data_IF_626191800639
#
_entry.id   IF_626191800639
#
_cell.length_a   1.000
_cell.length_b   1.000
_cell.length_c   1.000
_cell.angle_alpha   90.00
_cell.angle_beta   90.00
_cell.angle_gamma   90.00
#
_symmetry.space_group_name_H-M   'P 1'
#
loop_
_entity.id
_entity.type
_entity.pdbx_description
1 polymer ?
#
# COMPACT_ATOMS: atom_id res chain seq x y z
N UNK A 1 -2.64 -13.01 15.13
CA UNK A 1 -3.20 -12.58 13.65
C UNK A 1 -3.29 -10.83 14.22
N UNK A 2 -2.69 -9.89 12.90
CA UNK A 2 -3.21 -8.44 12.71
C UNK A 2 -4.70 -8.35 11.73
N UNK A 3 -5.38 -7.17 12.14
CA UNK A 3 -6.23 -7.03 11.46
C UNK A 3 -6.53 -5.52 11.15
N UNK A 4 -6.37 -5.02 9.84
CA UNK A 4 -7.15 -3.15 9.93
C UNK A 4 -8.73 -3.36 9.32
N UNK A 5 -9.42 -2.49 10.05
CA UNK A 5 -10.81 -2.53 10.30
C UNK A 5 -11.15 -0.56 9.86
N UNK A 6 -12.08 -0.66 9.54
CA UNK A 6 -13.00 0.72 9.80
C UNK A 6 -13.62 0.30 10.88
N UNK A 7 -13.96 0.98 12.23
CA UNK A 7 -14.73 0.67 12.98
C UNK A 7 -16.77 1.70 12.56
N UNK A 8 -17.33 1.81 13.92
CA UNK A 8 -18.73 2.13 13.26
C UNK A 8 -18.76 3.46 13.46
N UNK A 9 -17.72 4.36 13.77
CA UNK A 9 -17.54 6.05 13.94
C UNK A 9 -16.85 6.26 12.58
N UNK A 10 -16.55 5.19 12.06
CA UNK A 10 -15.57 5.02 10.45
C UNK A 10 -14.04 5.24 10.95
N UNK A 11 -13.44 5.33 12.36
CA UNK A 11 -12.11 5.11 12.36
C UNK A 11 -11.27 4.00 11.90
N UNK A 12 -9.72 4.39 11.18
CA UNK A 12 -8.89 3.25 11.32
C UNK A 12 -8.49 2.30 12.43
N UNK A 13 -8.50 0.97 12.77
CA UNK A 13 -8.32 0.15 13.66
C UNK A 13 -7.41 -0.88 13.11
N UNK A 14 -6.08 -0.88 13.75
CA UNK A 14 -5.09 -2.08 13.17
C UNK A 14 -5.28 -2.93 15.05
N UNK A 15 -5.84 -3.66 14.96
CA UNK A 15 -6.32 -5.13 16.25
C UNK A 15 -5.08 -6.43 15.89
N UNK A 16 -4.78 -6.41 17.02
CA UNK A 16 -4.18 -8.05 17.21
C UNK A 16 -4.77 -8.80 17.91
N UNK A 17 -5.01 -9.86 17.70
CA UNK A 17 -5.46 -11.31 18.02
C UNK A 17 -4.90 -12.78 18.53
N UNK A 18 -4.92 -13.10 19.62
CA UNK A 18 -4.38 -14.51 19.69
C UNK A 18 -4.84 -15.27 18.60
N UNK A 19 -4.16 -16.10 17.94
CA UNK A 19 -4.54 -17.13 16.87
C UNK A 19 -4.19 -18.67 17.42
N UNK A 20 -5.89 -19.59 17.47
CA UNK A 20 -5.40 -20.69 18.29
C UNK A 20 -6.35 -21.54 17.66
N UNK A 21 -6.07 -22.94 17.09
CA UNK A 21 -7.41 -23.76 16.38
C UNK A 21 -7.38 -23.51 14.88
N UNK A 22 -6.75 -23.04 14.41
CA UNK A 22 -6.64 -22.31 13.09
C UNK A 22 -7.57 -21.15 13.07
N UNK A 23 -7.90 -20.36 14.04
CA UNK A 23 -8.62 -19.45 14.37
C UNK A 23 -8.54 -18.46 14.97
N UNK A 24 -8.88 -17.14 14.80
CA UNK A 24 -8.29 -15.73 15.70
C UNK A 24 -9.94 -15.85 17.04
N UNK A 25 -8.74 -15.56 18.21
CA UNK A 25 -9.35 -15.37 19.18
C UNK A 25 -9.95 -14.40 19.85
N UNK A 26 -11.58 -14.21 19.48
CA UNK A 26 -11.88 -12.88 19.36
C UNK A 26 -11.76 -12.20 20.77
N UNK A 27 -11.91 -12.69 21.84
CA UNK A 27 -12.11 -12.45 23.08
C UNK A 27 -10.20 -11.74 23.45
N UNK A 28 -9.72 -11.75 22.97
CA UNK A 28 -7.75 -11.41 22.61
C UNK A 28 -7.68 -10.65 22.43
N UNK A 29 -8.56 -9.42 21.88
CA UNK A 29 -8.49 -8.50 21.17
C UNK A 29 -8.02 -7.32 21.55
N UNK A 30 -6.87 -7.04 20.76
CA UNK A 30 -6.02 -5.42 21.46
C UNK A 30 -5.76 -4.86 20.22
N UNK A 31 -6.09 -3.41 20.69
CA UNK A 31 -6.19 -2.24 19.82
C UNK A 31 -4.53 -2.28 19.90
N UNK A 32 -3.98 -2.35 18.54
CA UNK A 32 -2.88 -1.95 18.40
C UNK A 32 -2.02 -0.32 17.79
N UNK A 33 -3.34 0.43 16.92
CA UNK A 33 -3.34 1.54 16.32
C UNK A 33 -4.90 1.80 16.18
N UNK A 34 -4.62 3.26 16.71
CA UNK A 34 -6.76 3.34 15.87
C UNK A 34 -5.89 5.20 15.61
N UNK A 35 -6.58 5.35 14.27
CA UNK A 35 -6.53 6.73 13.82
C UNK A 35 -7.66 7.12 13.18
N UNK A 36 -8.47 8.45 13.81
CA UNK A 36 -9.66 9.29 13.75
C UNK A 36 -9.48 9.43 12.06
N UNK A 37 -10.74 8.78 11.54
CA UNK A 37 -10.33 9.35 9.82
C UNK A 37 -11.73 10.22 9.50
N UNK A 38 -11.52 12.03 8.92
CA UNK A 38 -12.47 13.60 8.77
C UNK A 38 -13.42 12.82 7.87
N UNK A 39 -12.68 11.65 7.00
CA UNK A 39 -13.92 11.39 5.73
C UNK A 39 -14.30 10.14 5.86
N UNK A 40 -15.12 9.13 5.30
CA UNK A 40 -15.84 8.08 4.99
C UNK A 40 -14.84 7.19 3.95
N UNK A 41 -13.93 7.71 3.50
CA UNK A 41 -13.29 7.72 2.13
C UNK A 41 -11.95 7.63 1.90
N UNK A 42 -10.79 7.04 1.68
CA UNK A 42 -9.24 6.96 1.90
C UNK A 42 -8.59 6.61 3.02
N UNK A 43 -9.29 5.17 3.10
CA UNK A 43 -8.75 4.91 4.62
C UNK A 43 -7.87 4.23 4.42
N UNK A 44 -7.22 3.76 3.10
CA UNK A 44 -6.17 2.67 2.83
C UNK A 44 -6.31 1.38 3.23
N UNK A 45 -5.44 1.27 4.12
CA UNK A 45 -5.91 -0.23 5.09
C UNK A 45 -5.18 -1.35 5.15
N UNK A 46 -4.34 -1.46 4.13
CA UNK A 46 -3.10 -2.72 3.69
C UNK A 46 -2.48 -2.49 4.88
N UNK A 47 -2.22 -3.87 5.53
CA UNK A 47 -0.99 -4.01 6.33
C UNK A 47 -0.38 -5.29 5.94
N UNK A 48 1.05 -5.19 6.08
CA UNK A 48 2.04 -6.31 5.98
C UNK A 48 3.11 -6.47 6.96
N UNK A 49 3.63 -7.33 7.36
CA UNK A 49 5.19 -7.23 7.44
C UNK A 49 6.24 -7.32 6.77
N UNK A 50 7.30 -6.05 7.03
CA UNK A 50 8.16 -6.44 5.87
C UNK A 50 9.21 -7.34 6.59
N UNK A 51 10.35 -7.67 5.52
CA UNK A 51 11.38 -7.96 5.72
C UNK A 51 12.35 -8.61 6.90
N UNK A 52 12.77 -7.04 7.68
CA UNK A 52 12.56 -6.35 8.74
C UNK A 52 11.85 -7.10 9.65
N UNK A 53 10.56 -7.40 10.00
CA UNK A 53 9.90 -8.20 11.18
C UNK A 53 8.71 -7.27 11.67
N UNK A 54 9.14 -5.56 11.23
CA UNK A 54 8.42 -4.90 11.64
C UNK A 54 6.68 -4.61 10.64
N UNK A 55 5.73 -3.97 11.43
CA UNK A 55 4.63 -3.73 10.77
C UNK A 55 4.60 -2.50 10.28
N UNK A 56 3.66 -2.94 8.92
CA UNK A 56 4.16 -1.69 7.64
C UNK A 56 2.38 -1.57 7.88
N UNK A 57 1.61 -0.51 7.67
CA UNK A 57 0.21 0.29 8.24
C UNK A 57 -0.10 1.43 6.49
N UNK A 58 -0.40 1.07 5.58
CA UNK A 58 -1.47 1.81 4.84
C UNK A 58 -2.22 2.62 4.94
N UNK A 59 -1.94 4.21 4.85
CA UNK A 59 -3.35 4.94 5.61
C UNK A 59 -3.57 6.02 4.48
N UNK A 60 -4.36 6.48 3.78
CA UNK A 60 -4.56 7.51 2.96
C UNK A 60 -4.71 8.70 3.57
N UNK A 61 -5.36 9.90 3.05
CA UNK A 61 -5.18 11.28 3.43
C UNK A 61 -6.15 11.60 4.15
N UNK A 62 -6.97 10.59 4.46
CA UNK A 62 -8.30 10.75 5.40
C UNK A 62 -9.70 11.77 4.18
N UNK A 63 -9.31 11.31 3.10
CA UNK A 63 -10.66 11.38 2.70
C UNK A 63 -10.55 12.47 2.02
N UNK A 64 -12.07 13.26 0.91
CA UNK A 64 -13.11 14.06 -0.13
C UNK A 64 -11.92 14.17 -0.91
N UNK A 65 -12.04 15.39 -1.52
CA UNK A 65 -11.04 15.80 -2.96
C UNK A 65 -9.82 16.79 -3.01
N UNK A 66 -8.64 16.37 -3.26
CA UNK A 66 -7.57 17.32 -3.13
C UNK A 66 -7.21 17.38 -2.24
N UNK A 67 -7.05 16.61 -0.88
CA UNK A 67 -6.32 16.58 0.82
C UNK A 67 -6.68 17.89 0.97
N UNK A 68 -7.98 18.14 1.55
CA UNK A 68 -8.23 19.32 2.17
C UNK A 68 -7.47 19.85 3.74
N UNK A 69 -6.55 18.91 4.36
CA UNK A 69 -6.41 19.54 5.07
C UNK A 69 -4.63 19.22 5.05
N UNK A 70 -4.37 18.78 4.02
CA UNK A 70 -2.80 18.48 3.68
C UNK A 70 -2.02 17.49 4.60
N UNK A 71 -2.85 16.72 4.76
CA UNK A 71 -2.16 15.49 5.64
C UNK A 71 -1.32 14.74 5.09
N UNK A 72 -1.19 14.62 3.17
CA UNK A 72 -0.18 13.75 2.17
C UNK A 72 0.76 14.42 2.62
N UNK A 73 1.33 15.95 3.02
CA UNK A 73 2.68 16.81 3.11
C UNK A 73 2.90 17.00 4.33
N UNK A 74 2.06 17.11 5.27
CA UNK A 74 2.10 16.87 6.96
C UNK A 74 2.64 15.77 7.15
N UNK A 75 3.76 15.79 7.93
CA UNK A 75 4.59 15.03 8.96
C UNK A 75 3.88 14.73 10.73
N UNK A 76 2.91 15.83 10.38
CA UNK A 76 2.23 15.48 12.09
C UNK A 76 1.09 14.77 11.98
N UNK A 77 0.88 14.00 10.95
CA UNK A 77 -0.31 13.55 10.98
C UNK A 77 0.12 12.50 10.50
N UNK A 78 -0.76 10.98 10.67
CA UNK A 78 -0.64 9.44 10.26
C UNK A 78 -1.02 9.21 8.74
N UNK A 79 -2.06 10.12 8.74
CA UNK A 79 -2.87 10.41 7.36
C UNK A 79 -1.83 10.51 6.03
N UNK A 80 -2.48 9.65 4.89
CA UNK A 80 -1.39 9.84 3.71
C UNK A 80 -0.42 9.43 3.85
N UNK A 81 0.16 8.43 4.75
CA UNK A 81 1.44 7.79 5.24
C UNK A 81 1.09 6.49 4.76
N UNK A 82 2.81 5.76 4.48
CA UNK A 82 2.96 4.32 5.14
C UNK A 82 4.08 4.76 6.70
N UNK A 83 3.00 3.76 7.23
CA UNK A 83 3.99 3.67 8.78
C UNK A 83 4.62 2.40 8.86
N UNK A 84 5.89 2.79 10.11
CA UNK A 84 6.15 1.05 10.21
C UNK A 84 6.33 1.35 11.76
N UNK A 85 6.20 0.00 12.43
CA UNK A 85 5.42 0.37 13.80
C UNK A 85 6.75 -1.63 14.38
N UNK A 86 6.74 -1.44 15.96
CA UNK A 86 7.05 -2.56 16.67
C UNK A 86 5.50 -2.84 16.85
N UNK A 87 4.57 -4.23 16.71
CA UNK A 87 3.15 -4.29 17.36
C UNK A 87 3.34 -4.77 18.19
N UNK A 88 4.22 -5.47 19.03
CA UNK A 88 4.45 -5.56 20.14
C UNK A 88 4.66 -4.53 21.34
N UNK A 89 3.93 -4.60 22.43
CA UNK A 89 4.06 -3.70 23.50
C UNK A 89 4.98 -3.30 24.45
N UNK A 90 5.57 -1.79 23.95
CA UNK A 90 7.06 -1.14 24.85
C UNK A 90 6.40 -0.69 25.29
N UNK A 91 7.23 -0.08 26.67
CA UNK A 91 7.02 0.98 27.82
C UNK A 91 5.84 1.26 28.48
N UNK A 92 5.00 0.17 28.34
CA UNK A 92 3.66 0.77 28.74
C UNK A 92 2.80 1.25 27.22
N UNK A 93 3.43 1.57 26.00
CA UNK A 93 2.38 2.33 24.72
C UNK A 93 1.79 0.88 24.27
N UNK A 94 0.67 1.19 23.47
CA UNK A 94 -0.16 0.06 22.64
C UNK A 94 1.32 -0.69 21.57
N UNK A 95 2.32 -0.07 20.99
CA UNK A 95 3.12 -0.60 20.12
C UNK A 95 5.10 0.18 20.50
N UNK A 96 5.57 -0.10 19.57
CA UNK A 96 7.17 0.28 19.47
C UNK A 96 7.29 0.69 18.41
N UNK A 97 8.28 1.72 18.73
CA UNK A 97 8.64 2.90 17.26
C UNK A 97 10.14 2.21 17.02
N UNK A 98 10.53 1.68 15.79
CA UNK A 98 11.49 1.39 15.63
C UNK A 98 12.44 2.50 15.09
N UNK A 99 13.68 2.35 15.74
CA UNK A 99 14.59 3.34 16.51
C UNK A 99 15.24 4.18 15.23
N UNK A 100 15.64 3.24 14.04
CA UNK A 100 15.82 3.39 12.44
C UNK A 100 14.37 3.69 11.70
N UNK A 101 13.20 4.57 12.00
CA UNK A 101 12.43 5.17 11.16
C UNK A 101 13.04 6.23 10.89
N UNK A 102 12.23 6.94 9.75
CA UNK A 102 13.17 7.86 8.78
C UNK A 102 13.17 9.62 9.96
N UNK A 103 12.14 9.64 10.87
CA UNK A 103 11.60 10.50 11.23
C UNK A 103 11.73 10.59 12.74
N UNK A 104 12.43 9.58 13.64
CA UNK A 104 12.82 9.58 15.20
C UNK A 104 13.40 10.99 15.63
N UNK A 105 13.25 11.39 16.45
CA UNK A 105 13.78 12.73 17.32
C UNK A 105 13.64 13.83 16.08
N UNK A 106 12.32 14.12 14.82
CA UNK A 106 12.68 14.80 14.44
C UNK A 106 11.11 16.11 15.26
N UNK A 107 11.27 16.90 15.23
CA UNK A 107 10.07 17.90 15.96
C UNK A 107 9.04 18.07 15.50
N UNK A 108 7.93 17.64 15.53
CA UNK A 108 6.59 18.17 14.79
C UNK A 108 6.45 17.13 13.84
N UNK A 109 7.17 15.69 14.18
CA UNK A 109 6.78 14.94 13.05
C UNK A 109 6.64 13.50 13.95
N UNK A 110 5.40 12.63 13.29
CA UNK A 110 5.38 11.23 13.97
C UNK A 110 6.62 10.36 13.93
N UNK A 111 6.84 9.64 14.96
CA UNK A 111 8.02 8.83 14.27
C UNK A 111 7.64 7.47 13.42
N UNK A 112 6.42 7.49 13.80
CA UNK A 112 5.81 6.24 13.18
C UNK A 112 6.26 6.28 11.63
N UNK A 113 6.13 7.40 10.54
CA UNK A 113 5.96 7.12 9.43
C UNK A 113 7.53 6.67 8.81
N UNK A 114 7.43 5.77 7.79
CA UNK A 114 8.06 5.33 6.50
C UNK A 114 8.46 6.75 6.08
N UNK A 115 7.15 6.21 5.09
CA UNK A 115 6.92 7.43 4.07
C UNK A 115 5.61 7.95 3.97
N UNK A 116 5.95 9.44 3.03
CA UNK A 116 4.89 9.89 3.23
C UNK A 116 4.25 10.66 1.55
N UNK A 117 3.04 11.56 1.31
CA UNK A 117 2.80 11.93 0.53
C UNK A 117 2.15 10.95 -0.56
N UNK A 118 1.51 9.62 0.01
CA UNK A 118 0.13 9.16 -0.18
C UNK A 118 -1.02 9.55 -0.56
N UNK A 119 -1.94 9.31 -1.31
CA UNK A 119 -3.39 9.86 -1.73
C UNK A 119 -3.90 8.73 -0.73
N UNK A 120 -3.83 7.67 -1.10
CA UNK A 120 -5.04 6.49 -0.68
C UNK A 120 -3.98 4.87 -1.47
N UNK A 121 -3.08 4.40 -0.50
CA UNK A 121 -2.70 3.27 -0.47
C UNK A 121 -3.05 2.40 -0.19
N UNK A 122 -3.79 1.73 -1.42
CA UNK A 122 -4.80 0.74 -1.14
C UNK A 122 -4.49 -0.67 -1.05
N UNK A 123 -3.09 -1.10 -1.99
CA UNK A 123 -2.68 -2.20 -1.65
C UNK A 123 -1.15 -1.98 -1.88
N UNK A 124 -0.63 -2.71 -0.61
CA UNK A 124 1.15 -2.61 -0.98
C UNK A 124 1.79 -4.28 -0.64
N UNK A 125 2.64 -4.45 -1.06
CA UNK A 125 3.65 -5.60 -0.97
C UNK A 125 4.93 -5.41 -0.87
N UNK A 126 5.91 -6.42 -0.14
CA UNK A 126 7.15 -7.02 -0.49
C UNK A 126 7.38 -7.95 -1.43
N UNK A 127 8.62 -7.57 -2.41
CA UNK A 127 8.66 -8.68 -3.32
C UNK A 127 9.55 -9.45 -2.07
N UNK A 128 9.18 -10.71 -1.94
CA UNK A 128 9.76 -12.21 -1.03
C UNK A 128 11.27 -12.35 -1.19
N UNK A 129 12.12 -12.29 -2.12
CA UNK A 129 13.07 -12.61 -2.84
C UNK A 129 14.09 -11.36 -2.70
N UNK A 130 13.33 -10.02 -3.28
CA UNK A 130 14.44 -8.83 -3.16
C UNK A 130 14.02 -8.16 -1.98
N UNK A 131 13.02 -8.35 -1.07
CA UNK A 131 12.25 -7.05 -0.13
C UNK A 131 12.24 -6.15 -0.63
N UNK A 132 12.08 -5.57 -2.33
CA UNK A 132 11.55 -4.18 -2.70
C UNK A 132 9.73 -4.31 -2.08
N UNK A 133 10.19 -2.66 -1.58
CA UNK A 133 8.29 -2.26 -1.25
C UNK A 133 7.86 -1.83 -2.55
N UNK A 134 6.64 -2.30 -3.10
CA UNK A 134 5.70 -2.01 -4.18
C UNK A 134 4.31 -1.28 -3.57
N UNK A 135 4.18 -0.30 -4.18
CA UNK A 135 2.91 0.05 -3.62
C UNK A 135 1.78 0.69 -4.79
N UNK A 136 0.40 0.80 -4.64
CA UNK A 136 -1.07 1.22 -5.28
C UNK A 136 -1.23 1.89 -4.91
N UNK A 137 -0.81 3.48 -5.34
CA UNK A 137 -1.98 4.62 -4.99
C UNK A 137 -2.48 5.36 -6.01
N UNK A 138 -4.19 5.13 -5.20
CA UNK A 138 -5.23 6.02 -5.97
C UNK A 138 -4.98 7.17 -6.02
N UNK A 139 -5.08 7.46 -7.62
CA UNK A 139 -4.98 8.88 -7.92
C UNK A 139 -6.17 9.49 -7.86
N UNK A 140 -6.07 11.17 -7.96
CA UNK A 140 -7.98 12.11 -7.60
C UNK A 140 -8.23 11.82 -8.99
N UNK A 141 -8.33 12.16 -10.23
CA UNK A 141 -9.27 12.13 -11.49
C UNK A 141 -8.10 12.00 -12.28
N UNK A 142 -7.02 12.01 -12.97
CA UNK A 142 -6.17 11.47 -14.02
C UNK A 142 -5.20 10.93 -13.94
N UNK A 143 -4.63 10.71 -12.77
CA UNK A 143 -3.09 9.51 -12.95
C UNK A 143 -3.68 8.32 -11.48
N UNK A 144 -3.01 7.04 -12.32
CA UNK A 144 -3.35 6.23 -11.62
C UNK A 144 -1.55 5.94 -11.21
N UNK A 145 -1.03 5.27 -9.82
CA UNK A 145 0.04 5.37 -9.96
C UNK A 145 0.69 4.10 -9.11
N UNK A 146 1.67 3.53 -9.22
CA UNK A 146 2.78 2.41 -8.28
C UNK A 146 3.72 2.95 -8.48
N UNK A 147 4.18 2.91 -6.69
CA UNK A 147 4.99 3.62 -6.31
C UNK A 147 6.51 2.57 -5.89
N UNK A 148 7.74 2.43 -6.16
CA UNK A 148 8.42 1.39 -5.50
C UNK A 148 9.46 2.01 -4.74
N UNK A 149 9.94 1.44 -3.60
CA UNK A 149 11.10 1.56 -2.51
C UNK A 149 12.23 0.47 -2.67
N UNK A 150 13.17 0.15 -3.48
CA UNK A 150 14.52 -0.48 -2.91
C UNK A 150 14.53 -0.89 -1.47
N UNK A 151 14.87 -2.08 -1.77
CA UNK A 151 15.12 -3.39 -0.50
C UNK A 151 16.68 -2.29 -0.21
N UNK A 152 16.29 -2.46 1.19
CA UNK A 152 17.66 -1.38 1.92
C UNK A 152 17.59 -0.08 2.29
N UNK A 153 16.12 0.30 1.63
CA UNK A 153 16.10 1.92 1.81
C UNK A 153 16.09 2.09 3.66
N UNK A 154 16.50 3.92 3.77
CA UNK A 154 16.40 4.02 5.43
C UNK A 154 14.89 4.78 5.16
N UNK A 155 13.87 4.48 4.34
CA UNK A 155 12.36 5.48 3.94
C UNK A 155 12.83 6.98 4.19
N UNK A 156 11.99 7.85 4.30
CA UNK A 156 11.82 8.80 4.35
C UNK A 156 11.03 9.73 3.44
N UNK A 157 10.79 9.31 2.03
CA UNK A 157 10.28 9.44 0.77
C UNK A 157 9.13 9.96 0.93
N UNK A 158 9.16 10.77 -0.25
CA UNK A 158 7.71 11.83 -0.26
C UNK A 158 7.56 11.33 -1.53
N UNK A 159 6.10 10.64 -1.47
CA UNK A 159 5.45 10.56 -3.10
C UNK A 159 4.60 11.06 -4.07
N UNK A 160 4.48 12.96 -3.30
CA UNK A 160 4.09 14.01 -3.78
C UNK A 160 2.82 13.90 -3.78
N UNK A 161 1.81 13.44 -3.33
CA UNK A 161 0.50 13.85 -2.86
C UNK A 161 0.46 15.10 -1.76
N UNK A 162 -0.07 16.31 -1.98
CA UNK A 162 -1.12 17.01 -2.95
C UNK A 162 -0.41 17.53 -3.79
N UNK A 163 1.02 17.86 -3.77
CA UNK A 163 1.85 18.69 -5.01
C UNK A 163 1.43 17.92 -6.13
N UNK A 164 2.16 17.12 -6.56
CA UNK A 164 1.12 16.48 -7.56
C UNK A 164 0.72 14.80 -7.50
N UNK A 165 0.12 14.37 -8.17
CA UNK A 165 -1.14 13.42 -8.89
C UNK A 165 -0.09 12.76 -10.24
N UNK A 166 0.36 11.27 -9.41
CA UNK A 166 1.56 10.43 -10.51
C UNK A 166 2.88 11.49 -10.85
N UNK A 167 3.07 11.82 -11.46
CA UNK A 167 4.67 12.71 -11.72
C UNK A 167 3.72 14.34 -12.34
N UNK A 168 2.56 14.05 -12.20
CA UNK A 168 2.08 15.60 -12.36
C UNK A 168 1.79 16.74 -11.55
N UNK A 169 1.75 17.37 -11.84
CA UNK A 169 1.30 19.03 -10.89
C UNK A 169 -0.49 19.06 -10.49
N UNK A 170 -0.47 18.91 -9.34
CA UNK A 170 -1.93 19.07 -9.00
C UNK A 170 -1.89 19.92 -8.08
N UNK A 171 -1.49 20.39 -7.24
CA UNK A 171 -2.20 21.71 -6.07
C UNK A 171 -1.44 22.66 -6.33
N UNK A 172 -0.10 22.51 -6.71
CA UNK A 172 1.17 23.17 -7.12
C UNK A 172 1.95 23.23 -5.40
N UNK A 173 3.45 23.99 -5.50
CA UNK A 173 4.11 23.93 -5.20
C UNK A 173 5.68 23.22 -5.62
N UNK A 174 6.40 23.38 -4.78
CA UNK A 174 8.44 22.78 -4.68
C UNK A 174 7.86 21.28 -5.05
N UNK A 175 8.03 20.82 -6.04
CA UNK A 175 8.72 18.63 -6.19
C UNK A 175 10.11 18.87 -5.49
N UNK A 176 10.74 19.86 -5.39
CA UNK A 176 12.13 19.35 -4.85
C UNK A 176 11.81 18.15 -3.79
N UNK A 177 12.45 17.34 -3.85
CA UNK A 177 13.12 15.75 -3.06
C UNK A 177 11.73 15.06 -3.20
N UNK A 178 10.48 15.03 -3.81
CA UNK A 178 9.23 14.21 -4.38
C UNK A 178 10.32 12.91 -5.06
N UNK A 179 9.72 11.76 -4.86
CA UNK A 179 10.08 10.94 -5.44
C UNK A 179 8.81 10.72 -6.70
N UNK A 180 8.97 10.22 -8.23
CA UNK A 180 8.34 9.97 -8.68
C UNK A 180 7.74 8.24 -8.94
N UNK A 181 6.74 7.94 -9.00
CA UNK A 181 6.13 6.54 -9.65
C UNK A 181 6.64 6.05 -10.49
N UNK A 182 7.15 4.70 -10.16
CA UNK A 182 7.62 3.79 -11.17
C UNK A 182 7.17 3.50 -12.28
N UNK A 183 5.69 3.77 -12.52
CA UNK A 183 4.64 3.72 -13.18
C UNK A 183 3.37 3.83 -13.01
N UNK A 184 3.30 4.83 -13.63
CA UNK A 184 1.65 5.50 -14.00
C UNK A 184 0.78 5.51 -15.16
N UNK A 185 -0.62 5.46 -14.93
CA UNK A 185 -1.75 5.42 -16.04
C UNK A 185 -2.71 6.64 -16.26
N UNK A 186 -3.00 6.82 -17.02
CA UNK A 186 -4.45 7.91 -17.30
C UNK A 186 -5.35 7.39 -16.93
N UNK A 187 -6.24 7.82 -15.76
CA UNK A 187 -7.73 7.76 -15.38
C UNK A 187 -8.42 7.72 -16.42
N UNK A 188 -9.46 6.72 -17.06
CA UNK A 188 -10.21 7.05 -18.13
C UNK A 188 -10.16 5.76 -19.37
N UNK A 189 -10.92 5.75 -20.26
CA UNK A 189 -10.73 4.35 -20.98
C UNK A 189 -10.87 2.87 -20.43
N UNK A 190 -12.04 3.33 -19.42
CA UNK A 190 -11.65 1.57 -18.48
C UNK A 190 -11.00 2.00 -17.22
N UNK A 191 -9.96 2.56 -17.05
CA UNK A 191 -9.83 2.81 -15.82
C UNK A 191 -10.31 3.68 -14.90
N UNK A 192 -9.85 3.57 -13.23
CA UNK A 192 -10.61 4.17 -12.10
C UNK A 192 -9.82 4.14 -10.71
N UNK A 193 -9.03 3.18 -10.88
CA UNK A 193 -8.66 3.11 -9.59
C UNK A 193 -7.68 2.14 -9.31
N UNK A 194 -6.58 2.05 -9.24
CA UNK A 194 -5.46 1.13 -8.88
C UNK A 194 -5.23 0.25 -7.44
N UNK A 195 -5.70 -1.32 -7.95
CA UNK A 195 -5.85 -1.86 -6.91
C UNK A 195 -4.13 -2.57 -6.26
N UNK A 196 -2.83 -2.00 -7.11
CA UNK A 196 -1.74 -3.00 -6.27
C UNK A 196 -2.17 -3.70 -6.68
N UNK A 197 -0.25 -4.63 -5.58
CA UNK A 197 -0.44 -6.28 -6.17
C UNK A 197 0.42 -6.82 -5.60
N UNK A 198 1.59 -7.93 -6.57
CA UNK A 198 2.33 -8.01 -5.89
C UNK A 198 3.46 -8.70 -6.83
N UNK A 199 4.54 -8.95 -6.81
CA UNK A 199 6.07 -9.27 -7.44
C UNK A 199 5.47 -10.63 -7.61
N UNK A 200 5.41 -11.41 -8.70
CA UNK A 200 5.33 -13.06 -9.04
C UNK A 200 6.65 -13.66 -8.65
N UNK A 201 6.28 -14.36 -8.09
CA UNK A 201 7.23 -15.35 -7.97
C UNK A 201 7.39 -16.83 -7.36
N UNK A 202 6.50 -17.40 -8.06
CA UNK A 202 5.95 -18.69 -8.24
C UNK A 202 6.34 -19.72 -9.37
N UNK A 203 6.05 -20.87 -9.13
CA UNK A 203 6.93 -21.60 -10.29
C UNK A 203 5.69 -22.22 -11.54
N UNK A 204 4.56 -21.81 -10.95
CA UNK A 204 3.62 -22.27 -12.30
C UNK A 204 3.47 -21.29 -13.82
N UNK A 205 4.12 -20.08 -13.35
CA UNK A 205 4.07 -19.28 -14.64
C UNK A 205 5.42 -18.85 -14.70
N UNK A 206 6.12 -19.23 -14.92
CA UNK A 206 8.06 -18.74 -15.22
C UNK A 206 8.01 -17.39 -16.02
N UNK A 207 7.15 -17.08 -17.41
CA UNK A 207 7.63 -15.75 -17.80
C UNK A 207 6.70 -14.56 -16.94
N UNK A 208 6.50 -14.94 -15.72
CA UNK A 208 6.29 -14.07 -14.62
C UNK A 208 6.98 -13.33 -13.86
N UNK A 209 8.27 -14.93 -13.65
CA UNK A 209 8.89 -14.44 -12.82
C UNK A 209 9.58 -13.02 -12.49
N UNK A 210 9.98 -12.44 -11.88
CA UNK A 210 10.12 -10.96 -11.15
C UNK A 210 9.43 -9.36 -12.19
N UNK A 211 7.60 -10.15 -12.62
CA UNK A 211 7.16 -8.93 -12.26
C UNK A 211 5.91 -9.03 -11.79
N UNK A 212 5.74 -7.58 -11.36
CA UNK A 212 5.09 -7.40 -10.52
C UNK A 212 3.35 -6.95 -11.30
N UNK A 213 2.35 -7.81 -10.72
CA UNK A 213 1.10 -7.95 -10.89
C UNK A 213 -0.15 -7.44 -10.50
N UNK A 214 -0.85 -6.85 -11.49
CA UNK A 214 -1.43 -5.84 -10.22
C UNK A 214 -2.43 -5.60 -11.20
N UNK A 215 -3.64 -4.67 -10.85
CA UNK A 215 -4.92 -4.78 -11.52
C UNK A 215 -5.05 -3.16 -11.30
N UNK A 216 -6.13 -2.94 -11.71
CA UNK A 216 -7.10 -1.47 -11.89
C UNK A 216 -8.92 -2.17 -11.40
N UNK A 217 -9.34 -1.53 -10.29
CA UNK A 217 -10.64 -2.02 -9.97
C UNK A 217 -11.54 -1.90 -11.58
N UNK A 218 -11.66 -1.07 -12.02
CA UNK A 218 -12.64 -1.02 -13.61
C UNK A 218 -12.04 -1.98 -14.31
N UNK A 219 -10.98 -2.29 -14.45
CA UNK A 219 -10.35 -2.92 -15.72
C UNK A 219 -10.87 -4.09 -15.84
N UNK A 220 -11.54 -4.93 -16.52
CA UNK A 220 -11.48 -6.58 -16.07
C UNK A 220 -10.52 -7.59 -16.29
N UNK A 221 -9.58 -7.16 -16.44
CA UNK A 221 -8.29 -7.87 -16.42
C UNK A 221 -6.99 -7.38 -15.57
N UNK A 222 -6.34 -8.54 -15.74
CA UNK A 222 -4.46 -8.25 -14.85
C UNK A 222 -3.80 -7.73 -15.57
N UNK A 223 -2.89 -6.84 -15.17
CA UNK A 223 -1.81 -6.06 -15.82
C UNK A 223 -0.28 -6.63 -14.87
N UNK A 224 0.63 -5.92 -15.55
CA UNK A 224 1.94 -6.94 -15.54
C UNK A 224 2.91 -5.57 -15.95
N UNK A 225 4.18 -5.33 -14.80
CA UNK A 225 5.07 -4.82 -15.01
C UNK A 225 6.29 -5.03 -14.70
N UNK A 226 7.52 -4.65 -15.14
CA UNK A 226 8.66 -5.41 -14.43
C UNK A 226 9.79 -4.03 -15.01
N UNK A 227 10.58 -3.94 -13.83
CA UNK A 227 11.55 -2.62 -13.96
C UNK A 227 12.36 -3.43 -14.59
N UNK A 228 13.59 -2.62 -15.80
CA UNK A 228 15.27 -2.91 -16.16
C UNK A 228 15.84 -2.41 -15.79
N UNK A 229 16.96 -2.52 -15.46
CA UNK A 229 18.43 -1.80 -15.01
C UNK A 229 18.37 -0.32 -15.36
N UNK A 230 17.92 -0.39 -16.72
CA UNK A 230 17.90 1.67 -17.05
C UNK A 230 17.14 2.03 -16.76
N UNK A 231 16.16 1.60 -15.35
CA UNK A 231 14.79 2.38 -14.87
C UNK A 231 13.71 2.57 -16.38
N UNK A 232 14.23 1.97 -17.47
CA UNK A 232 12.37 1.64 -18.02
C UNK A 232 11.61 0.86 -17.76
N UNK A 233 10.56 0.74 -17.64
CA UNK A 233 9.36 -0.48 -17.75
C UNK A 233 8.65 -0.71 -19.14
N UNK A 234 8.92 -2.42 -18.64
CA UNK A 234 8.47 -3.45 -19.02
C UNK A 234 6.41 -3.22 -19.05
N UNK A 235 5.88 -3.75 -19.79
CA UNK A 235 4.33 -3.44 -19.43
C UNK A 235 3.59 -4.34 -20.23
N UNK A 236 2.59 -5.49 -19.49
CA UNK A 236 2.25 -6.48 -20.32
C UNK A 236 0.83 -6.56 -19.70
N UNK A 237 -0.55 -6.67 -20.49
CA UNK A 237 -1.40 -7.20 -20.19
C UNK A 237 -1.40 -8.70 -20.23
N UNK A 238 -2.31 -8.84 -18.99
CA UNK A 238 -2.58 -10.33 -18.94
C UNK A 238 -3.84 -10.69 -19.21
N UNK A 239 -4.02 -12.27 -20.05
CA UNK A 239 -4.92 -12.48 -20.35
C UNK A 239 -5.92 -13.65 -19.52
N UNK A 240 -6.52 -12.35 -18.34
CA UNK A 240 -7.88 -12.79 -17.07
C UNK A 240 -9.02 -11.98 -16.87
N UNK A 241 -9.76 -12.76 -17.18
CA UNK A 241 -11.15 -11.93 -17.06
C UNK A 241 -11.39 -11.88 -15.70
N UNK A 242 -11.11 -11.40 -15.12
CA UNK A 242 -11.46 -11.46 -13.33
C UNK A 242 -12.45 -9.65 -13.09
N UNK A 243 -13.46 -9.49 -13.21
CA UNK A 243 -13.70 -8.46 -12.64
C UNK A 243 -13.69 -7.44 -11.57
N UNK A 244 -13.80 -6.30 -10.79
CA UNK A 244 -13.55 -5.63 -9.84
C UNK A 244 -12.64 -6.38 -8.76
N UNK A 245 -11.47 -6.23 -9.24
CA UNK A 245 -10.86 -6.75 -8.07
C UNK A 245 -9.98 -5.83 -7.28
N UNK A 246 -10.41 -6.37 -5.70
CA UNK A 246 -10.39 -4.96 -4.89
C UNK A 246 -8.93 -5.47 -4.18
N UNK A 247 -8.09 -6.89 -4.26
CA UNK A 247 -7.08 -6.81 -3.41
C UNK A 247 -6.33 -8.66 -3.79
N UNK A 248 -5.17 -8.35 -3.52
CA UNK A 248 -4.27 -9.93 -4.17
C UNK A 248 -3.95 -10.52 -2.76
N UNK A 249 -3.30 -11.72 -2.97
CA UNK A 249 -2.54 -12.36 -1.92
C UNK A 249 -1.57 -13.17 -2.29
N UNK A 250 -0.84 -13.52 -1.61
CA UNK A 250 0.36 -14.54 -2.09
C UNK A 250 0.58 -15.92 -1.45
N UNK A 251 0.81 -16.96 -1.60
CA UNK A 251 0.44 -18.00 -0.95
C UNK A 251 2.71 -18.23 -0.55
N UNK A 252 2.82 -19.14 0.09
CA UNK A 252 4.73 -19.30 0.47
C UNK A 252 5.06 -19.67 -0.50
N UNK A 253 4.63 -20.35 -1.42
CA UNK A 253 5.31 -21.00 -2.51
C UNK A 253 5.65 -19.26 -3.66
N UNK A 254 4.76 -18.37 -3.76
CA UNK A 254 5.13 -17.24 -4.65
C UNK A 254 4.04 -17.10 -5.52
N UNK A 255 3.17 -17.68 -5.73
CA UNK A 255 2.24 -18.07 -6.48
C UNK A 255 0.60 -16.91 -5.93
N UNK A 256 0.55 -15.67 -6.86
CA UNK A 256 -0.56 -15.07 -6.50
C UNK A 256 -2.15 -15.38 -6.99
N UNK A 257 -2.91 -14.55 -5.89
CA UNK A 257 -3.94 -14.71 -6.31
C UNK A 257 -4.71 -13.54 -6.30
N UNK A 258 -5.78 -13.27 -7.23
CA UNK A 258 -6.79 -11.99 -7.16
C UNK A 258 -7.95 -12.48 -6.68
N UNK A 259 -8.58 -11.06 -6.00
CA UNK A 259 -9.58 -11.19 -5.07
C UNK A 259 -11.06 -10.63 -5.31
N UNK A 260 -11.95 -10.73 -6.29
CA UNK A 260 -12.95 -10.02 -6.97
C UNK A 260 -14.05 -10.00 -5.53
N UNK A 261 -14.73 -8.60 -5.82
CA UNK A 261 -15.81 -7.80 -5.04
C UNK A 261 -16.99 -8.56 -5.20
N UNK A 262 -17.09 -9.82 -6.35
CA UNK A 262 -18.08 -11.05 -6.57
C UNK A 262 -17.73 -12.14 -5.65
N UNK A 263 -16.85 -12.09 -5.01
CA UNK A 263 -16.57 -13.08 -4.07
C UNK A 263 -16.00 -14.48 -4.74
N UNK A 264 -15.57 -14.04 -5.06
CA UNK A 264 -14.09 -15.03 -5.81
C UNK A 264 -12.93 -14.86 -5.12
N UNK A 265 -12.09 -15.66 -5.52
CA UNK A 265 -10.46 -15.83 -5.19
C UNK A 265 -10.12 -16.75 -6.15
N UNK A 266 -9.06 -15.95 -6.98
CA UNK A 266 -8.70 -16.71 -8.29
C UNK A 266 -6.88 -16.78 -8.21
N UNK A 267 -6.75 -18.29 -8.40
CA UNK A 267 -5.41 -18.55 -8.83
C UNK A 267 -5.29 -17.54 -9.84
N UNK A 268 -3.57 -17.24 -10.04
CA UNK A 268 -2.91 -16.87 -11.31
C UNK A 268 -2.44 -18.48 -11.79
N UNK A 269 -2.64 -18.94 -13.14
CA UNK A 269 -2.37 -20.11 -13.52
C UNK A 269 -1.74 -19.91 -15.41
N UNK A 270 -0.81 -20.96 -15.71
CA UNK A 270 -0.96 -20.55 -17.19
C UNK A 270 -1.68 -21.71 -17.53
N UNK A 271 -1.87 -20.86 -18.89
CA UNK A 271 -2.94 -21.51 -19.75
C UNK A 271 -2.26 -23.19 -20.38
#
# INVERSE_FOLDING_TARGET
LYANRTDTEGDTRVTEFAFADGHAVTSSERDVLVVDQPYANHNGGAIAFGPDGYLYIALGDGGSGGDPHGNGQSLSTLLGKLLRIDPRPTGGAAYGIPPDNPFVGQDGARPEIWAYGLRNPWRFSFDRETGDLWIGDVGQNAWEEIDMEPAGSSGGRNYGWNVLEGSHPYAGGSTGGMTPPVYEYANGDGTCSVTGGYVYRGSAIRVLDGWYVFADYCLGHLEAIRLRADGSVRHKRLIATVGAITSFGQDPTGEVYAMSRSGGVYRLTSL
#
